data_IF_695295249302
#
_entry.id   IF_695295249302
#
_cell.length_a   1.000
_cell.length_b   1.000
_cell.length_c   1.000
_cell.angle_alpha   90.00
_cell.angle_beta   90.00
_cell.angle_gamma   90.00
#
_symmetry.space_group_name_H-M   'P 1'
#
loop_
_entity.id
_entity.type
_entity.pdbx_description
1 polymer ?
#
# COMPACT_ATOMS: atom_id res chain seq x y z
N UNK A 1 25.94 -18.10 20.96
CA UNK A 1 25.24 -16.59 21.16
C UNK A 1 23.52 -17.52 21.32
N UNK A 2 22.82 -17.16 21.98
CA UNK A 2 22.88 -17.08 23.68
C UNK A 2 21.88 -17.54 24.05
N UNK A 3 21.90 -18.75 24.98
CA UNK A 3 21.23 -19.66 25.89
C UNK A 3 21.03 -19.26 27.57
N UNK A 4 21.85 -18.01 27.59
CA UNK A 4 21.55 -17.64 28.97
C UNK A 4 21.26 -16.49 30.14
N UNK A 5 19.33 -16.56 29.38
CA UNK A 5 18.79 -16.14 30.28
C UNK A 5 17.93 -16.37 30.93
N UNK A 6 17.66 -17.93 31.24
CA UNK A 6 17.12 -18.50 32.10
C UNK A 6 17.21 -18.96 33.82
N UNK A 7 18.08 -18.60 33.86
CA UNK A 7 18.83 -19.26 35.46
C UNK A 7 19.13 -18.03 36.18
N UNK A 8 18.12 -16.71 35.84
CA UNK A 8 18.43 -15.85 37.12
C UNK A 8 17.35 -15.33 38.06
N UNK A 9 16.13 -16.40 38.17
CA UNK A 9 15.29 -16.05 38.87
C UNK A 9 15.15 -17.72 39.60
N UNK A 10 16.03 -18.12 40.58
CA UNK A 10 15.88 -19.39 41.01
C UNK A 10 16.95 -19.56 42.66
N UNK A 11 17.52 -18.11 42.80
CA UNK A 11 18.03 -17.78 43.94
C UNK A 11 18.15 -16.58 44.76
N UNK A 12 16.58 -16.29 44.59
CA UNK A 12 16.16 -15.06 45.97
C UNK A 12 15.05 -15.70 46.56
N UNK A 13 15.17 -16.96 47.19
CA UNK A 13 13.82 -17.20 47.98
C UNK A 13 14.99 -17.88 49.80
N UNK A 14 16.27 -17.59 49.49
CA UNK A 14 16.82 -17.63 50.56
C UNK A 14 17.13 -17.97 51.67
N UNK A 15 16.64 -16.37 51.49
CA UNK A 15 17.20 -15.10 52.72
C UNK A 15 16.14 -14.10 53.36
N UNK A 16 15.06 -15.32 53.81
CA UNK A 16 14.14 -14.89 54.88
C UNK A 16 14.26 -15.66 55.95
N UNK A 17 15.39 -15.85 57.19
CA UNK A 17 14.81 -16.29 58.53
C UNK A 17 13.53 -16.65 59.30
N UNK A 18 13.18 -18.20 59.40
CA UNK A 18 12.41 -18.11 60.11
C UNK A 18 12.99 -18.96 61.36
N UNK A 19 13.45 -18.52 62.37
CA UNK A 19 13.66 -19.09 63.56
C UNK A 19 12.36 -19.11 64.35
N UNK A 20 12.01 -20.73 64.41
CA UNK A 20 10.56 -21.11 65.42
C UNK A 20 11.58 -21.94 66.56
N UNK A 21 11.63 -21.27 67.61
CA UNK A 21 11.66 -22.15 68.95
C UNK A 21 10.54 -22.85 68.85
N UNK A 22 10.81 -24.55 69.35
CA UNK A 22 10.28 -25.85 69.28
C UNK A 22 10.09 -25.71 70.48
N UNK A 23 8.73 -25.24 71.27
CA UNK A 23 8.42 -25.64 72.76
C UNK A 23 7.38 -26.51 71.89
N UNK A 24 8.05 -28.14 72.70
CA UNK A 24 6.94 -28.98 72.46
C UNK A 24 5.50 -29.27 73.30
N UNK A 25 4.41 -28.71 73.45
CA UNK A 25 3.60 -29.14 74.36
C UNK A 25 2.24 -29.67 73.52
N UNK A 26 1.50 -31.11 74.42
CA UNK A 26 0.86 -32.02 74.05
C UNK A 26 -0.64 -31.64 73.53
N UNK A 27 -0.96 -32.14 72.41
CA UNK A 27 -2.15 -32.88 72.06
C UNK A 27 -2.94 -31.23 71.19
N UNK A 28 -2.93 -31.57 69.98
CA UNK A 28 -4.05 -31.07 69.01
C UNK A 28 -3.80 -31.45 67.86
N UNK A 29 -4.80 -31.64 67.27
CA UNK A 29 -4.84 -32.61 65.91
C UNK A 29 -5.02 -31.61 65.02
N UNK A 30 -3.40 -31.85 63.65
CA UNK A 30 -3.07 -30.93 62.88
C UNK A 30 -3.83 -30.46 61.61
N UNK A 31 -4.68 -29.58 61.79
CA UNK A 31 -5.51 -29.55 60.23
C UNK A 31 -4.74 -28.47 59.08
N UNK A 32 -4.01 -29.33 58.40
CA UNK A 32 -3.69 -28.74 57.43
C UNK A 32 -4.40 -27.85 56.30
N UNK A 33 -4.70 -26.35 56.38
CA UNK A 33 -5.96 -25.92 55.35
C UNK A 33 -3.89 -25.36 54.40
N UNK A 34 -5.06 -25.95 53.38
CA UNK A 34 -3.92 -25.89 51.71
C UNK A 34 -4.27 -23.96 51.51
N UNK A 35 -3.80 -23.32 52.21
CA UNK A 35 -4.19 -21.85 51.47
C UNK A 35 -3.66 -21.79 50.09
N UNK A 36 -4.59 -21.27 49.34
CA UNK A 36 -4.93 -21.14 47.67
C UNK A 36 -4.33 -19.87 47.31
N UNK A 37 -2.89 -19.32 47.96
CA UNK A 37 -1.89 -18.28 47.78
C UNK A 37 -1.51 -18.59 46.57
N UNK A 38 -1.04 -20.14 46.00
CA UNK A 38 -0.36 -19.83 44.42
C UNK A 38 -1.33 -19.91 43.39
N UNK A 39 -2.61 -19.99 43.92
CA UNK A 39 -3.81 -19.47 42.60
C UNK A 39 -3.75 -18.14 42.14
N UNK A 40 -3.60 -17.08 43.52
CA UNK A 40 -3.68 -15.93 43.29
C UNK A 40 -2.28 -15.55 42.47
N UNK A 41 -1.11 -15.80 42.91
CA UNK A 41 0.28 -15.41 42.27
C UNK A 41 -0.12 -15.50 40.82
N UNK A 42 -0.73 -16.79 40.42
CA UNK A 42 -0.93 -17.30 39.00
C UNK A 42 -2.22 -16.47 38.37
N UNK A 43 -2.22 -16.00 38.76
CA UNK A 43 -3.50 -15.27 38.38
C UNK A 43 -3.67 -14.10 37.84
N UNK A 44 -2.66 -13.33 38.66
CA UNK A 44 -1.91 -11.85 38.55
C UNK A 44 -1.29 -11.96 37.46
N UNK A 45 -0.17 -13.22 37.72
CA UNK A 45 0.64 -13.13 36.60
C UNK A 45 0.07 -13.23 35.02
N UNK A 46 -0.90 -14.27 35.34
CA UNK A 46 -1.68 -14.54 33.72
C UNK A 46 -2.19 -13.15 33.27
N UNK A 47 -2.74 -12.08 34.21
CA UNK A 47 -3.37 -11.15 33.80
C UNK A 47 -2.14 -9.62 33.37
N UNK A 48 -1.23 -10.43 33.49
CA UNK A 48 0.16 -9.47 33.36
C UNK A 48 0.54 -9.61 32.31
N UNK A 49 0.46 -11.13 31.72
CA UNK A 49 0.96 -11.19 30.58
C UNK A 49 -0.19 -11.43 29.57
N UNK A 50 -1.43 -10.80 29.86
CA UNK A 50 -2.32 -10.47 29.14
C UNK A 50 -2.72 -9.43 28.35
N UNK A 51 -2.75 -8.14 29.24
CA UNK A 51 -1.65 -7.11 28.95
C UNK A 51 -0.91 -6.76 28.74
N UNK A 52 0.27 -7.33 28.84
CA UNK A 52 1.37 -6.95 28.25
C UNK A 52 1.16 -7.42 25.94
N UNK A 53 0.15 -8.82 25.94
CA UNK A 53 0.11 -9.08 24.73
C UNK A 53 -0.94 -8.14 24.33
N UNK A 54 -2.10 -7.95 25.01
CA UNK A 54 -2.76 -6.81 24.37
C UNK A 54 -2.13 -6.21 24.10
N UNK A 55 -1.67 -5.13 24.84
CA UNK A 55 -0.78 -3.56 24.57
C UNK A 55 0.42 -3.65 23.40
N UNK A 56 0.85 -5.17 23.14
CA UNK A 56 1.64 -4.93 22.07
C UNK A 56 0.90 -5.44 20.56
N UNK A 57 -0.28 -6.41 21.05
CA UNK A 57 -1.24 -6.47 19.54
C UNK A 57 -1.89 -4.93 19.50
N UNK A 58 -2.32 -4.35 20.40
CA UNK A 58 -2.48 -2.62 19.70
C UNK A 58 -1.44 -2.14 19.20
N UNK A 59 -0.40 -1.72 20.32
CA UNK A 59 0.54 -1.43 19.06
C UNK A 59 1.17 -2.09 17.88
N UNK A 60 1.17 -3.29 17.90
CA UNK A 60 0.85 -3.45 16.27
C UNK A 60 0.03 -3.54 15.38
N UNK A 61 -1.56 -3.48 15.84
CA UNK A 61 -2.33 -3.01 15.05
C UNK A 61 -2.36 -1.46 14.56
N UNK A 62 -1.77 -0.56 15.49
CA UNK A 62 -1.78 0.67 14.84
C UNK A 62 -0.50 1.15 14.25
N UNK A 63 0.61 -0.05 14.43
CA UNK A 63 1.79 0.26 13.73
C UNK A 63 1.82 -0.68 12.24
N UNK A 64 0.42 -1.23 12.23
CA UNK A 64 -0.31 -1.52 10.66
C UNK A 64 -1.60 -0.88 10.60
N UNK A 65 -1.38 0.32 10.44
CA UNK A 65 -2.25 1.04 9.31
C UNK A 65 -1.53 0.71 8.13
N UNK A 66 -2.38 -0.62 7.42
CA UNK A 66 -2.72 -0.73 6.09
C UNK A 66 -2.27 0.51 5.40
N UNK A 67 -0.98 1.16 4.59
CA UNK A 67 -1.47 1.81 3.41
C UNK A 67 -2.50 1.42 2.73
N UNK A 68 -3.26 2.06 3.00
CA UNK A 68 -4.91 1.93 1.89
C UNK A 68 -4.65 2.44 1.40
N UNK A 69 -4.83 2.50 0.06
CA UNK A 69 -4.85 3.38 -1.16
C UNK A 69 -6.11 3.82 -1.72
N UNK A 70 -6.31 5.11 -0.91
CA UNK A 70 -7.83 6.06 -1.46
C UNK A 70 -7.50 6.59 -2.96
N UNK A 71 -8.49 5.98 -3.75
CA UNK A 71 -9.00 6.38 -4.95
C UNK A 71 -9.60 7.50 -4.93
N UNK A 72 -9.97 8.02 -6.09
CA UNK A 72 -10.41 9.55 -6.32
C UNK A 72 -11.59 9.27 -7.65
N UNK A 73 -12.80 9.54 -8.00
CA UNK A 73 -13.16 9.81 -9.30
C UNK A 73 -13.18 11.33 -9.88
N UNK A 74 -12.68 11.43 -11.06
CA UNK A 74 -11.94 12.30 -11.67
C UNK A 74 -13.09 12.85 -12.44
N UNK A 75 -14.10 14.30 -12.70
CA UNK A 75 -14.71 14.33 -13.89
C UNK A 75 -14.54 15.77 -14.18
N UNK A 76 -14.66 15.62 -15.59
CA UNK A 76 -14.09 16.96 -15.94
C UNK A 76 -15.30 17.44 -17.04
N UNK A 77 -15.25 19.13 -17.26
CA UNK A 77 -16.61 19.69 -17.52
C UNK A 77 -16.36 20.89 -17.55
N UNK A 78 -17.30 21.33 -19.08
CA UNK A 78 -16.95 22.29 -20.16
C UNK A 78 -17.80 24.01 -19.45
N UNK A 79 -18.46 23.48 -18.48
CA UNK A 79 -19.66 24.23 -18.31
C UNK A 79 -19.31 24.44 -16.32
N UNK A 80 -19.69 25.61 -15.28
CA UNK A 80 -19.52 25.34 -14.26
C UNK A 80 -20.99 25.18 -13.74
N UNK A 81 -21.13 23.87 -12.84
CA UNK A 81 -22.28 23.33 -12.64
C UNK A 81 -22.91 24.50 -11.26
N UNK A 82 -23.90 24.88 -11.77
CA UNK A 82 -24.61 25.82 -10.92
C UNK A 82 -25.76 25.01 -10.31
N UNK A 83 -26.17 24.82 -9.11
CA UNK A 83 -27.29 23.97 -8.54
C UNK A 83 -27.87 23.30 -9.53
N UNK A 84 -27.84 21.55 -8.96
CA UNK A 84 -29.21 20.43 -8.59
C UNK A 84 -30.07 20.42 -9.80
N UNK A 85 -29.31 20.85 -11.42
CA UNK A 85 -29.53 20.34 -12.49
C UNK A 85 -28.53 18.94 -13.15
N UNK A 86 -28.81 18.16 -12.91
CA UNK A 86 -27.50 17.25 -13.00
C UNK A 86 -28.07 16.53 -15.00
N UNK A 87 -28.88 17.25 -15.89
CA UNK A 87 -28.88 16.59 -16.65
C UNK A 87 -28.56 17.24 -18.26
N UNK A 88 -27.59 18.36 -17.88
CA UNK A 88 -26.86 18.88 -18.81
C UNK A 88 -25.55 19.63 -18.16
N UNK A 89 -24.79 18.34 -17.94
CA UNK A 89 -23.13 18.68 -17.92
C UNK A 89 -22.58 17.74 -19.13
N UNK A 90 -22.07 19.00 -19.65
CA UNK A 90 -21.57 18.30 -20.48
C UNK A 90 -19.99 17.84 -20.21
N UNK A 91 -20.17 16.51 -19.49
CA UNK A 91 -18.75 15.96 -19.18
C UNK A 91 -18.16 15.82 -20.55
N UNK A 92 -16.62 16.23 -20.51
CA UNK A 92 -15.50 15.73 -21.15
C UNK A 92 -15.20 14.18 -21.30
N UNK A 93 -14.98 13.79 -20.23
CA UNK A 93 -13.93 12.82 -19.60
C UNK A 93 -13.93 12.59 -18.18
N UNK A 94 -14.03 11.24 -17.46
CA UNK A 94 -13.66 11.02 -16.49
C UNK A 94 -13.08 9.88 -16.43
N UNK A 95 -12.14 9.86 -15.08
CA UNK A 95 -11.13 9.21 -14.74
C UNK A 95 -10.70 8.94 -13.64
N UNK A 96 -9.92 7.67 -13.18
CA UNK A 96 -9.38 7.24 -11.40
C UNK A 96 -8.49 8.61 -11.14
N UNK A 97 -8.19 8.91 -10.27
CA UNK A 97 -7.14 9.09 -9.74
C UNK A 97 -6.58 8.63 -8.08
N UNK A 98 -5.62 8.85 -7.57
CA UNK A 98 -5.19 8.36 -6.33
C UNK A 98 -4.65 9.52 -5.53
N UNK A 99 -5.31 9.04 -4.25
CA UNK A 99 -4.70 10.52 -3.41
C UNK A 99 -3.49 10.17 -2.84
N UNK A 100 -2.88 11.04 -2.19
CA UNK A 100 -1.49 11.15 -1.46
C UNK A 100 -1.87 10.44 -0.11
N UNK A 101 -0.75 9.65 0.27
CA UNK A 101 -1.06 9.35 1.69
C UNK A 101 -1.14 10.33 2.78
N UNK A 102 -1.80 10.86 3.36
CA UNK A 102 -2.46 11.73 4.50
C UNK A 102 -2.84 12.94 3.88
N UNK A 103 -2.99 12.79 2.60
CA UNK A 103 -3.89 13.84 2.11
C UNK A 103 -5.43 13.78 2.94
N UNK A 104 -5.99 15.10 2.97
CA UNK A 104 -7.23 14.79 3.48
C UNK A 104 -8.33 15.04 2.26
N UNK A 105 -9.50 14.14 2.51
CA UNK A 105 -10.34 13.50 1.91
C UNK A 105 -11.88 13.81 1.65
N UNK A 106 -11.90 14.37 0.66
CA UNK A 106 -13.37 15.31 0.96
C UNK A 106 -13.51 15.74 -0.52
N UNK A 107 -14.58 15.88 -1.41
CA UNK A 107 -15.09 16.45 -2.77
C UNK A 107 -14.49 17.91 -2.61
N UNK A 108 -14.15 18.10 -3.86
CA UNK A 108 -13.79 19.40 -4.55
C UNK A 108 -14.43 19.47 -5.55
N UNK A 109 -14.82 20.82 -5.84
CA UNK A 109 -15.02 21.41 -7.45
C UNK A 109 -15.24 23.01 -7.57
N UNK A 110 -13.95 22.83 -8.67
CA UNK A 110 -13.41 24.17 -9.13
C UNK A 110 -12.93 24.23 -10.33
N UNK A 111 -12.57 25.48 -10.96
CA UNK A 111 -12.35 25.86 -12.32
C UNK A 111 -10.24 25.02 -12.20
N UNK A 112 -10.25 24.46 -13.54
CA UNK A 112 -8.70 23.55 -13.43
C UNK A 112 -7.88 24.76 -14.36
N UNK A 113 -6.68 25.10 -13.51
CA UNK A 113 -5.47 25.72 -13.71
C UNK A 113 -4.10 25.08 -13.95
N UNK A 114 -3.44 25.19 -15.32
CA UNK A 114 -2.34 24.68 -15.25
C UNK A 114 -0.93 25.36 -14.33
N UNK A 115 -0.41 25.24 -13.63
CA UNK A 115 0.18 25.81 -13.13
C UNK A 115 1.50 26.40 -13.79
N UNK A 116 1.61 27.95 -13.78
CA UNK A 116 2.90 28.48 -14.51
C UNK A 116 3.78 28.89 -13.22
N UNK A 117 5.12 28.80 -13.86
CA UNK A 117 6.05 28.96 -12.67
C UNK A 117 7.44 29.09 -13.80
N UNK A 118 8.05 30.14 -13.20
CA UNK A 118 10.06 30.81 -13.61
C UNK A 118 10.52 29.29 -13.13
N UNK A 119 11.79 28.95 -13.56
CA UNK A 119 12.43 27.92 -13.37
C UNK A 119 13.86 28.53 -12.34
N UNK A 120 13.50 27.77 -10.94
CA UNK A 120 14.71 28.22 -9.75
C UNK A 120 16.02 28.44 -10.46
N UNK A 121 15.68 27.73 -11.38
CA UNK A 121 18.05 27.46 -11.50
C UNK A 121 17.94 28.28 -12.89
N UNK A 122 17.01 29.21 -13.67
CA UNK A 122 16.94 29.77 -14.39
C UNK A 122 17.50 31.34 -14.49
N UNK A 123 19.24 32.16 -14.91
CA UNK A 123 18.84 33.32 -15.19
C UNK A 123 18.01 34.19 -15.55
N UNK A 124 18.17 35.09 -14.76
CA UNK A 124 17.35 36.26 -15.13
C UNK A 124 16.92 36.84 -16.76
N UNK A 125 18.03 36.77 -17.46
CA UNK A 125 17.90 37.30 -18.67
C UNK A 125 17.04 35.93 -19.87
N UNK A 126 16.79 34.66 -19.36
CA UNK A 126 15.96 34.10 -20.15
C UNK A 126 15.31 33.13 -19.04
N UNK A 127 14.24 33.33 -19.04
CA UNK A 127 13.07 32.84 -17.88
C UNK A 127 12.82 31.33 -18.67
N UNK A 128 12.74 30.65 -18.37
CA UNK A 128 11.75 29.54 -19.25
C UNK A 128 10.87 29.16 -18.18
N UNK A 129 9.44 29.20 -18.73
CA UNK A 129 8.28 28.81 -18.47
C UNK A 129 7.87 27.40 -17.91
N UNK A 130 7.94 27.06 -16.74
CA UNK A 130 7.39 25.65 -16.81
C UNK A 130 6.07 25.60 -15.91
N UNK A 131 5.36 24.33 -15.54
CA UNK A 131 4.35 23.95 -14.83
C UNK A 131 4.81 22.77 -13.98
N UNK A 132 6.24 22.65 -13.11
CA UNK A 132 6.45 21.69 -12.13
C UNK A 132 6.03 22.06 -11.07
N UNK A 133 5.44 23.32 -10.64
CA UNK A 133 4.89 23.79 -9.14
C UNK A 133 6.23 24.44 -8.26
N UNK A 134 7.15 24.35 -8.99
CA UNK A 134 8.19 24.24 -7.50
C UNK A 134 8.85 25.59 -7.11
N UNK A 135 8.23 26.75 -7.80
CA UNK A 135 8.31 28.30 -7.61
C UNK A 135 6.92 29.00 -7.56
N UNK A 136 6.47 30.06 -7.25
CA UNK A 136 5.56 30.44 -6.77
C UNK A 136 4.65 30.79 -8.74
N UNK A 137 3.38 30.60 -8.36
CA UNK A 137 2.57 30.49 -9.71
C UNK A 137 2.61 32.18 -9.91
N UNK A 138 2.81 32.16 -11.69
CA UNK A 138 2.70 33.11 -12.34
C UNK A 138 1.85 33.58 -12.98
N UNK A 139 0.43 32.43 -12.92
CA UNK A 139 -0.62 32.90 -13.49
C UNK A 139 -1.34 33.98 -13.86
N UNK A 140 -1.43 34.99 -14.81
CA UNK A 140 -2.30 35.88 -14.63
C UNK A 140 -3.96 35.95 -14.65
N UNK A 141 -4.13 36.24 -13.47
CA UNK A 141 -6.09 36.46 -13.38
C UNK A 141 -5.90 34.39 -12.56
N UNK A 142 -5.67 34.40 -11.23
CA UNK A 142 -6.25 33.10 -11.03
C UNK A 142 -7.77 33.43 -10.25
N UNK A 143 -8.83 32.84 -10.37
CA UNK A 143 -9.60 32.41 -9.64
C UNK A 143 -10.05 32.66 -8.45
N UNK A 144 -10.98 33.33 -7.81
CA UNK A 144 -10.91 32.63 -6.07
C UNK A 144 -11.02 31.14 -5.96
N UNK A 145 -11.65 30.53 -6.48
CA UNK A 145 -11.77 28.92 -6.32
C UNK A 145 -11.32 27.89 -7.60
N UNK A 146 -9.81 27.57 -7.31
CA UNK A 146 -9.53 26.92 -8.33
C UNK A 146 -8.54 25.71 -7.79
N UNK A 147 -8.74 24.67 -8.66
CA UNK A 147 -7.56 23.73 -9.09
C UNK A 147 -6.94 23.62 -9.47
N UNK A 148 -5.06 23.43 -8.92
CA UNK A 148 -4.21 23.09 -9.74
C UNK A 148 -3.45 21.77 -10.37
N UNK A 149 -3.02 22.03 -11.53
CA UNK A 149 -2.69 20.85 -12.42
C UNK A 149 -0.88 21.32 -12.45
N UNK A 150 -0.02 20.42 -12.09
CA UNK A 150 1.30 20.37 -11.73
C UNK A 150 1.86 18.92 -12.28
N UNK A 151 3.28 19.16 -12.61
CA UNK A 151 3.56 18.17 -13.45
C UNK A 151 4.48 17.65 -12.70
N UNK A 152 4.87 15.88 -12.44
CA UNK A 152 6.49 15.36 -11.80
C UNK A 152 7.39 15.63 -11.95
N UNK A 153 8.28 15.75 -10.82
CA UNK A 153 9.66 16.15 -11.69
C UNK A 153 10.15 17.12 -10.74
N UNK A 154 11.63 17.43 -10.91
CA UNK A 154 12.13 18.70 -10.37
C UNK A 154 12.23 19.32 -8.76
N UNK A 155 10.90 19.07 -8.09
CA UNK A 155 10.67 19.46 -6.73
C UNK A 155 10.09 18.16 -6.40
N UNK A 156 9.93 18.43 -4.99
CA UNK A 156 9.28 17.18 -3.81
C UNK A 156 7.73 17.43 -3.96
N UNK A 157 6.99 16.20 -3.99
CA UNK A 157 5.25 15.85 -4.43
C UNK A 157 4.90 17.07 -2.74
N UNK A 158 5.62 17.28 -1.79
CA UNK A 158 5.39 17.94 -0.39
C UNK A 158 5.76 19.68 -1.21
N UNK A 159 6.74 19.80 -1.68
CA UNK A 159 6.89 21.32 -1.95
C UNK A 159 5.87 21.70 -2.44
N UNK A 160 5.48 21.15 -3.90
CA UNK A 160 4.83 20.94 -5.02
C UNK A 160 3.53 21.48 -4.39
N UNK A 161 2.54 20.80 -3.34
CA UNK A 161 1.48 20.95 -2.18
C UNK A 161 1.43 22.01 -1.91
N UNK A 162 2.87 22.65 -1.45
CA UNK A 162 2.80 23.91 0.19
C UNK A 162 2.65 25.43 -1.00
N UNK A 163 3.38 24.89 -1.94
CA UNK A 163 3.66 25.75 -2.85
C UNK A 163 1.92 26.17 -3.58
N UNK A 164 1.20 24.75 -4.01
CA UNK A 164 0.03 25.27 -3.96
C UNK A 164 -1.11 25.95 -2.78
N UNK A 165 -1.14 25.42 -2.07
CA UNK A 165 -1.11 26.13 -0.29
C UNK A 165 -1.18 27.79 -0.61
N UNK A 166 0.15 27.74 -0.20
CA UNK A 166 0.60 29.49 -0.49
C UNK A 166 -0.38 30.26 -1.77
N UNK A 167 -0.60 29.51 -2.65
CA UNK A 167 -1.13 30.04 -3.61
C UNK A 167 -2.89 30.36 -3.41
N UNK A 168 -3.22 29.48 -2.78
CA UNK A 168 -5.01 29.20 -2.26
C UNK A 168 -5.46 28.32 -3.12
N UNK A 169 -4.53 27.97 -3.70
CA UNK A 169 -5.63 26.01 -4.43
C UNK A 169 -6.12 25.37 -3.70
N UNK A 170 -7.63 24.77 -3.98
CA UNK A 170 -8.19 23.97 -3.32
C UNK A 170 -7.94 22.69 -3.26
N UNK A 171 -7.11 22.40 -4.17
CA UNK A 171 -6.34 21.03 -4.32
C UNK A 171 -5.31 21.06 -5.47
N UNK A 172 -4.66 19.81 -5.35
CA UNK A 172 -4.02 19.45 -6.52
C UNK A 172 -3.84 18.27 -7.53
N UNK A 173 -3.64 18.54 -8.35
CA UNK A 173 -3.32 17.40 -9.34
C UNK A 173 -2.17 17.54 -9.39
N UNK A 174 -1.20 16.15 -9.60
CA UNK A 174 -0.07 16.02 -9.66
C UNK A 174 0.10 15.19 -10.64
N UNK A 175 -0.02 15.12 -12.10
CA UNK A 175 0.18 14.36 -12.90
C UNK A 175 1.80 13.60 -13.07
N UNK A 176 1.73 12.30 -13.59
CA UNK A 176 2.97 11.68 -13.56
C UNK A 176 3.54 11.75 -14.65
N UNK A 177 4.85 11.36 -15.00
CA UNK A 177 5.55 10.98 -16.14
C UNK A 177 5.76 9.71 -16.67
N UNK A 178 5.22 8.75 -16.20
CA UNK A 178 4.46 7.38 -16.35
C UNK A 178 2.92 7.53 -16.92
N UNK A 179 2.37 6.28 -17.04
CA UNK A 179 1.26 5.75 -16.81
C UNK A 179 0.84 5.32 -16.32
N UNK A 180 1.29 4.45 -15.57
CA UNK A 180 0.91 4.28 -14.01
C UNK A 180 0.97 5.27 -12.82
N UNK A 181 0.08 5.23 -12.05
CA UNK A 181 0.20 6.45 -11.23
C UNK A 181 0.57 5.22 -10.01
N UNK A 182 1.08 6.28 -8.97
CA UNK A 182 1.98 6.10 -7.91
C UNK A 182 1.50 6.85 -6.21
N UNK A 183 1.24 5.89 -5.46
CA UNK A 183 1.23 6.76 -3.79
C UNK A 183 2.25 7.76 -3.85
N UNK A 184 1.34 8.84 -3.90
CA UNK A 184 2.61 10.06 -3.36
C UNK A 184 2.38 10.22 -1.27
N UNK A 185 3.59 10.18 -0.81
CA UNK A 185 4.16 10.36 0.26
C UNK A 185 3.68 12.22 1.04
N UNK A 186 3.08 13.16 1.46
CA UNK A 186 3.17 13.94 1.90
C UNK A 186 2.23 14.03 3.06
N UNK A 187 3.17 14.61 3.55
CA UNK A 187 3.09 15.16 5.30
C UNK A 187 2.59 15.93 5.49
N UNK A 188 1.01 16.13 6.56
CA UNK A 188 0.11 17.47 6.50
C UNK A 188 0.08 18.24 5.55
N UNK A 189 -0.69 17.73 4.88
CA UNK A 189 -1.28 18.88 3.86
C UNK A 189 -2.36 19.15 4.26
N UNK A 190 -3.43 20.57 4.07
CA UNK A 190 -4.67 20.78 4.24
C UNK A 190 -5.57 21.17 3.27
N UNK A 191 -4.92 20.62 1.78
CA UNK A 191 -5.89 20.48 0.57
C UNK A 191 -5.61 18.95 0.06
N UNK A 192 -6.60 18.90 -0.41
CA UNK A 192 -6.93 17.73 -1.47
C UNK A 192 -5.32 17.21 -2.12
N UNK A 193 -4.78 16.10 -2.42
CA UNK A 193 -3.67 16.24 -3.06
C UNK A 193 -3.48 14.73 -4.04
N UNK A 194 -4.28 14.70 -5.18
CA UNK A 194 -4.59 13.66 -6.28
C UNK A 194 -3.07 13.49 -7.09
N UNK A 195 -3.04 12.29 -7.55
CA UNK A 195 -2.29 11.72 -8.71
C UNK A 195 -3.08 11.23 -9.68
N UNK A 196 -2.67 11.42 -11.17
CA UNK A 196 -3.08 11.14 -12.36
C UNK A 196 -2.09 10.92 -12.93
N UNK A 197 -2.53 9.47 -14.04
CA UNK A 197 -1.48 9.28 -15.24
C UNK A 197 -0.85 10.28 -16.36
N UNK A 198 0.58 9.96 -16.39
CA UNK A 198 0.73 11.02 -18.16
C UNK A 198 -0.32 11.47 -18.95
N UNK A 199 -1.22 9.85 -19.54
CA UNK A 199 -2.30 10.62 -20.37
C UNK A 199 -3.23 11.70 -20.00
N UNK A 200 -3.62 11.27 -18.80
CA UNK A 200 -4.48 11.94 -18.30
C UNK A 200 -4.77 13.57 -17.88
N UNK A 201 -2.85 13.41 -17.40
CA UNK A 201 -2.43 14.74 -17.14
C UNK A 201 -2.11 15.60 -18.07
N UNK A 202 -1.85 15.32 -19.10
CA UNK A 202 -1.88 15.62 -20.90
C UNK A 202 -2.94 16.31 -21.51
N UNK A 203 -3.63 15.39 -20.95
CA UNK A 203 -5.24 15.96 -22.03
C UNK A 203 -5.44 16.95 -20.86
N UNK A 204 -6.00 17.24 -19.51
CA UNK A 204 -6.23 18.09 -18.73
C UNK A 204 -5.34 19.51 -18.94
N UNK A 205 -4.13 19.47 -19.54
CA UNK A 205 -2.86 20.48 -19.76
C UNK A 205 -3.87 21.23 -21.24
N UNK A 206 -3.52 20.25 -21.50
CA UNK A 206 -4.31 20.71 -23.33
C UNK A 206 -5.74 21.09 -23.03
N UNK A 207 -6.14 20.55 -22.32
CA UNK A 207 -7.91 21.63 -21.88
C UNK A 207 -7.83 22.52 -21.71
N UNK A 208 -6.92 22.54 -20.43
CA UNK A 208 -6.70 24.21 -19.68
C UNK A 208 -6.17 24.78 -20.60
N UNK A 209 -5.41 24.53 -21.34
CA UNK A 209 -4.43 25.46 -22.70
C UNK A 209 -6.04 26.26 -23.73
N UNK A 210 -6.80 25.69 -23.98
CA UNK A 210 -7.57 25.93 -24.85
C UNK A 210 -9.54 26.42 -24.59
N UNK A 211 -9.40 25.94 -23.33
CA UNK A 211 -10.72 25.92 -22.92
C UNK A 211 -10.87 26.30 -21.38
N UNK A 212 -11.88 27.16 -20.79
CA UNK A 212 -12.36 27.10 -19.57
C UNK A 212 -12.80 25.84 -18.99
N UNK A 213 -12.41 24.91 -18.21
CA UNK A 213 -12.82 23.39 -17.72
C UNK A 213 -12.76 23.65 -16.31
N UNK A 214 -13.66 22.28 -15.93
CA UNK A 214 -13.82 22.68 -14.30
C UNK A 214 -13.95 21.19 -13.69
N UNK A 215 -13.41 20.88 -12.85
CA UNK A 215 -13.00 19.47 -12.50
C UNK A 215 -13.75 19.04 -10.91
N UNK A 216 -14.05 18.09 -10.85
CA UNK A 216 -14.95 17.51 -9.51
C UNK A 216 -13.63 16.15 -9.15
N UNK A 217 -13.31 16.12 -8.33
CA UNK A 217 -12.82 15.26 -7.25
C UNK A 217 -13.73 14.96 -6.32
N UNK A 218 -14.05 13.66 -6.09
CA UNK A 218 -14.64 12.92 -5.40
C UNK A 218 -13.92 11.65 -4.63
N UNK A 219 -14.25 11.60 -3.41
CA UNK A 219 -13.60 10.12 -2.90
C UNK A 219 -14.27 9.10 -3.21
N UNK A 220 -13.53 8.24 -3.79
CA UNK A 220 -13.69 6.81 -5.04
C UNK A 220 -13.64 5.64 -3.40
N UNK A 221 -13.43 4.72 -4.48
CA UNK A 221 -13.56 3.15 -3.23
C UNK A 221 -12.04 2.96 -2.78
N UNK A 222 -11.90 2.51 -1.67
CA UNK A 222 -10.58 2.02 -0.92
C UNK A 222 -10.07 0.83 -1.12
N UNK A 223 -8.74 0.88 -1.35
CA UNK A 223 -8.48 -1.01 -2.08
C UNK A 223 -7.44 -0.94 -0.48
N UNK A 224 -7.69 -1.88 -0.13
CA UNK A 224 -6.98 -2.02 0.95
C UNK A 224 -5.48 -3.40 0.28
N UNK A 225 -4.58 -2.89 0.53
CA UNK A 225 -3.28 -3.63 0.03
C UNK A 225 -3.37 -4.94 1.14
N UNK A 226 -4.14 -6.07 0.55
CA UNK A 226 -3.77 -7.02 1.36
C UNK A 226 -2.07 -7.72 0.64
N UNK A 227 -1.76 -7.56 2.19
CA UNK A 227 0.14 -8.11 1.75
C UNK A 227 0.07 -9.82 1.90
N UNK A 228 -0.93 -9.92 0.41
CA UNK A 228 -0.87 -11.19 -0.18
C UNK A 228 -0.99 -11.05 -1.37
N UNK A 229 0.17 -10.54 -2.49
CA UNK A 229 0.26 -10.72 -3.49
C UNK A 229 0.06 -11.90 -4.42
N UNK A 230 -1.39 -12.24 -5.02
CA UNK A 230 -0.94 -12.99 -6.01
C UNK A 230 0.20 -12.84 -6.92
N UNK A 231 1.43 -14.40 -7.33
CA UNK A 231 2.24 -14.35 -7.45
C UNK A 231 2.08 -13.92 -9.59
N UNK A 232 2.98 -12.67 -9.54
CA UNK A 232 2.63 -11.61 -11.28
C UNK A 232 2.52 -12.96 -11.84
N UNK A 233 1.77 -12.52 -12.66
CA UNK A 233 0.93 -13.41 -14.14
C UNK A 233 2.07 -13.86 -14.76
N UNK A 234 3.05 -12.57 -15.34
CA UNK A 234 4.07 -13.69 -15.68
C UNK A 234 4.90 -14.50 -14.93
N UNK A 235 5.00 -14.65 -13.64
CA UNK A 235 5.60 -15.78 -12.96
C UNK A 235 4.98 -17.25 -13.04
N UNK A 236 3.52 -17.12 -13.28
CA UNK A 236 2.95 -18.07 -13.10
C UNK A 236 3.25 -18.74 -15.06
N UNK A 237 3.48 -18.16 -16.33
CA UNK A 237 3.25 -18.69 -17.14
C UNK A 237 4.93 -19.20 -17.29
N UNK A 238 6.16 -18.80 -16.64
CA UNK A 238 7.29 -19.29 -16.18
C UNK A 238 7.32 -20.21 -16.19
N UNK A 239 6.62 -21.00 -14.97
CA UNK A 239 6.80 -22.46 -14.43
C UNK A 239 5.66 -23.14 -15.39
N UNK A 240 4.70 -22.24 -15.73
CA UNK A 240 3.31 -23.35 -16.50
C UNK A 240 4.04 -24.54 -17.46
N UNK A 241 5.25 -22.87 -18.69
CA UNK A 241 6.01 -23.40 -19.84
C UNK A 241 6.89 -24.36 -19.70
N UNK A 242 7.64 -24.57 -18.29
CA UNK A 242 8.64 -25.14 -18.36
C UNK A 242 7.82 -26.54 -17.72
N UNK A 243 7.12 -26.73 -16.96
CA UNK A 243 6.26 -28.04 -16.92
C UNK A 243 5.75 -28.76 -18.35
N UNK A 244 4.96 -27.82 -19.11
CA UNK A 244 4.88 -27.80 -20.88
C UNK A 244 6.18 -28.49 -21.53
N UNK A 245 6.85 -27.88 -21.44
CA UNK A 245 8.00 -28.36 -21.99
C UNK A 245 8.68 -30.22 -21.54
N UNK A 246 8.48 -30.42 -20.49
CA UNK A 246 9.53 -31.39 -19.98
C UNK A 246 7.58 -32.50 -19.92
N UNK A 247 6.68 -32.23 -19.65
CA UNK A 247 5.62 -33.18 -20.62
C UNK A 247 5.61 -33.51 -22.23
N UNK A 248 6.39 -32.74 -22.53
CA UNK A 248 6.62 -32.93 -24.10
C UNK A 248 7.94 -33.72 -24.37
N UNK A 249 8.85 -33.41 -24.18
CA UNK A 249 10.02 -34.35 -23.97
C UNK A 249 9.64 -35.43 -23.95
N UNK A 250 9.26 -35.75 -22.38
CA UNK A 250 8.66 -37.34 -21.86
C UNK A 250 8.05 -38.29 -22.57
N UNK A 251 6.60 -37.08 -23.47
CA UNK A 251 6.04 -37.76 -23.96
C UNK A 251 6.49 -38.48 -25.79
N UNK A 252 7.35 -37.55 -26.71
CA UNK A 252 8.10 -38.02 -27.36
C UNK A 252 9.12 -39.18 -27.03
N UNK A 253 9.73 -39.01 -25.73
CA UNK A 253 10.63 -40.17 -25.69
C UNK A 253 9.77 -41.56 -25.22
N UNK A 254 8.50 -41.27 -24.70
CA UNK A 254 7.89 -42.58 -24.93
C UNK A 254 6.92 -43.04 -26.49
N UNK A 255 6.75 -41.84 -27.19
CA UNK A 255 6.56 -42.42 -28.46
C UNK A 255 7.71 -43.34 -29.30
N UNK A 256 8.88 -43.27 -29.15
CA UNK A 256 10.10 -43.57 -29.56
C UNK A 256 10.18 -45.04 -28.53
N UNK A 257 10.21 -44.93 -27.63
CA UNK A 257 10.24 -46.28 -26.87
C UNK A 257 9.39 -47.22 -27.51
N UNK A 258 8.03 -46.67 -27.13
CA UNK A 258 7.32 -47.83 -27.77
C UNK A 258 7.29 -48.22 -29.39
N UNK A 259 7.66 -47.25 -30.03
CA UNK A 259 7.81 -47.87 -31.22
C UNK A 259 9.13 -48.74 -31.54
N UNK A 260 10.08 -48.72 -30.71
CA UNK A 260 11.53 -49.46 -30.99
C UNK A 260 10.93 -50.76 -30.16
N UNK A 261 10.34 -50.15 -28.99
CA UNK A 261 9.97 -52.00 -28.40
C UNK A 261 9.09 -52.93 -29.33
N UNK A 262 8.12 -52.00 -29.55
CA UNK A 262 7.03 -53.15 -30.62
C UNK A 262 8.14 -53.56 -31.80
N UNK A 263 8.37 -53.03 -32.69
CA UNK A 263 9.51 -53.68 -33.43
C UNK A 263 10.32 -54.82 -32.94
N UNK A 264 11.32 -54.69 -31.61
CA UNK A 264 12.22 -55.50 -30.82
C UNK A 264 11.21 -56.47 -30.46
N UNK A 265 9.50 -56.79 -29.98
CA UNK A 265 8.75 -57.95 -29.47
C UNK A 265 8.81 -58.29 -30.72
N UNK A 266 8.07 -58.10 -31.94
CA UNK A 266 7.71 -58.66 -33.34
C UNK A 266 9.14 -59.27 -33.84
N UNK A 267 10.09 -58.75 -33.83
CA UNK A 267 11.33 -59.50 -34.36
C UNK A 267 11.44 -60.53 -33.24
N UNK A 268 11.58 -61.21 -32.28
CA UNK A 268 11.83 -61.60 -31.45
C UNK A 268 10.62 -63.01 -31.45
N UNK A 269 9.38 -62.63 -31.33
CA UNK A 269 8.34 -63.32 -32.39
C UNK A 269 8.63 -64.42 -33.34
N UNK A 270 9.30 -63.39 -34.64
CA UNK A 270 9.81 -64.22 -35.62
C UNK A 270 10.83 -65.08 -35.80
N UNK A 271 11.76 -64.27 -34.73
CA UNK A 271 12.79 -65.91 -34.27
C UNK A 271 12.10 -67.02 -33.79
N UNK A 272 12.15 -66.75 -32.71
CA UNK A 272 10.98 -67.87 -31.93
C UNK A 272 9.93 -68.92 -32.73
N UNK A 273 9.85 -68.41 -33.62
CA UNK A 273 9.43 -69.28 -34.78
C UNK A 273 10.29 -69.89 -35.64
N UNK A 274 11.13 -69.53 -36.14
CA UNK A 274 13.00 -70.18 -37.14
C UNK A 274 13.02 -71.04 -36.24
N UNK A 275 13.58 -71.04 -34.93
CA UNK A 275 14.27 -71.89 -34.22
C UNK A 275 13.45 -73.00 -33.57
N UNK A 276 12.09 -73.00 -33.67
CA UNK A 276 11.23 -74.30 -33.65
C UNK A 276 10.93 -75.40 -34.79
#
# INVERSE_FOLDING_TARGET
MDFQKFYFCKNKIQNLGFRRKIELNHSTKIRITHNNWYAELFSKTKRSIKRKREKKRENRSSAALSLQKQWALLNVTSVASSGSDDSNKNILFSDSALYSLYSPIYEVYAQLIEAKNVDENDSAENQTLTNNGCSNYINANLPENYIVLVSRGVCTFERKVQIAVANKALAVIIYNNDQNVITMFIKNTSIPSIMVSEYVGNLLKQLATHSTVFVSIKPGPVEFIQSGSLPSRSSVYFVAFAFLSVVLVTFVWLTVYYIQKFRYINTKKRLDEIFR
#
